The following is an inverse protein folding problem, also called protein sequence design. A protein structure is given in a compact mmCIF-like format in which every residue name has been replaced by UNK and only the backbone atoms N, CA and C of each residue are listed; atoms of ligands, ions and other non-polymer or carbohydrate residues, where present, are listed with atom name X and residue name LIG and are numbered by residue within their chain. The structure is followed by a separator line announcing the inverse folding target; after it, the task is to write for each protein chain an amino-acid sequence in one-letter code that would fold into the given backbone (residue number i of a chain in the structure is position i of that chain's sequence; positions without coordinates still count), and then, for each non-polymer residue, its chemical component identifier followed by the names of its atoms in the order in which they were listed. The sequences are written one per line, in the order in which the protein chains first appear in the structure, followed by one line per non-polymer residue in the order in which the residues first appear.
data_IF_195350199293
#
_entry.id   IF_195350199293
#
_cell.length_a   1.000
_cell.length_b   1.000
_cell.length_c   1.000
_cell.angle_alpha   90.00
_cell.angle_beta   90.00
_cell.angle_gamma   90.00
#
_symmetry.space_group_name_H-M   'P 1'
#
loop_
_entity.id
_entity.type
_entity.pdbx_description
1 polymer ?
#
# COMPACT_ATOMS: atom_id res chain seq x y z
N UNK A 1 -18.09 20.17 -14.93
CA UNK A 1 -18.04 17.95 -14.73
C UNK A 1 -18.00 17.71 -15.57
N UNK A 2 -15.94 17.45 -15.18
CA UNK A 2 -15.29 16.55 -16.20
C UNK A 2 -15.67 14.96 -15.87
N UNK A 3 -16.18 14.09 -17.40
CA UNK A 3 -16.81 12.82 -17.34
C UNK A 3 -15.18 12.04 -16.96
N UNK A 4 -15.26 11.07 -15.39
CA UNK A 4 -14.12 10.89 -14.99
C UNK A 4 -14.64 9.19 -16.18
N UNK A 5 -14.13 9.27 -17.48
CA UNK A 5 -14.66 8.16 -18.60
C UNK A 5 -13.47 7.29 -18.59
N UNK A 6 -12.09 7.07 -18.06
CA UNK A 6 -11.48 6.70 -17.80
C UNK A 6 -10.99 5.32 -16.13
N UNK A 7 -12.13 5.44 -15.79
CA UNK A 7 -11.44 4.11 -14.95
C UNK A 7 -11.41 2.60 -15.35
N UNK A 8 -10.35 2.06 -15.46
CA UNK A 8 -9.80 0.70 -15.93
C UNK A 8 -10.90 0.02 -15.92
N UNK A 9 -11.20 -0.98 -16.25
CA UNK A 9 -12.27 -2.06 -15.89
C UNK A 9 -11.11 -3.20 -15.27
N UNK A 10 -11.08 -3.91 -14.30
CA UNK A 10 -11.05 -5.17 -14.36
C UNK A 10 -10.44 -6.00 -15.43
N UNK A 11 -9.33 -5.82 -15.58
CA UNK A 11 -8.79 -7.41 -16.55
C UNK A 11 -9.76 -8.71 -16.57
N UNK A 12 -10.59 -8.71 -17.45
CA UNK A 12 -11.24 -10.17 -18.04
C UNK A 12 -10.01 -10.79 -18.23
N UNK A 13 -10.15 -11.92 -17.52
CA UNK A 13 -8.78 -12.89 -17.74
C UNK A 13 -7.68 -12.47 -17.31
N UNK A 14 -6.55 -13.20 -16.35
CA UNK A 14 -5.35 -12.86 -16.06
C UNK A 14 -4.17 -11.93 -17.19
N UNK A 15 -4.52 -10.46 -16.72
CA UNK A 15 -3.32 -9.65 -17.17
C UNK A 15 -2.33 -9.54 -16.24
N UNK A 16 -1.55 -11.26 -16.47
CA UNK A 16 -0.46 -11.21 -15.21
C UNK A 16 0.77 -10.00 -15.77
N UNK A 17 1.12 -9.46 -14.58
CA UNK A 17 2.57 -8.72 -14.68
C UNK A 17 3.08 -10.46 -15.22
N UNK A 18 3.72 -9.87 -16.29
CA UNK A 18 5.04 -11.49 -16.91
C UNK A 18 5.75 -11.31 -15.48
N UNK A 19 5.40 -12.54 -15.25
CA UNK A 19 6.02 -14.01 -14.00
C UNK A 19 5.71 -13.83 -12.95
N UNK A 20 4.13 -13.18 -12.86
CA UNK A 20 3.24 -13.69 -11.58
C UNK A 20 2.03 -14.91 -11.86
N UNK A 21 2.37 -15.95 -11.04
CA UNK A 21 1.34 -17.29 -11.16
C UNK A 21 1.16 -17.71 -9.73
N UNK A 22 0.27 -18.54 -9.54
CA UNK A 22 0.04 -18.73 -8.23
C UNK A 22 0.70 -19.00 -7.40
N UNK A 23 1.81 -18.91 -7.05
CA UNK A 23 3.01 -18.64 -6.77
C UNK A 23 3.85 -17.75 -6.15
N UNK A 24 3.70 -17.05 -6.78
CA UNK A 24 4.70 -15.75 -6.64
C UNK A 24 4.06 -14.35 -6.66
N UNK A 25 3.80 -13.23 -6.00
CA UNK A 25 3.86 -11.95 -5.65
C UNK A 25 4.98 -10.98 -6.38
N UNK A 26 4.70 -10.48 -7.61
CA UNK A 26 5.72 -8.96 -7.67
C UNK A 26 5.22 -7.79 -7.03
N UNK A 27 6.30 -7.71 -5.95
CA UNK A 27 6.12 -6.74 -5.12
C UNK A 27 7.36 -5.23 -5.06
N UNK A 28 6.49 -4.16 -5.07
CA UNK A 28 7.57 -3.37 -4.78
C UNK A 28 8.07 -2.96 -3.85
N UNK A 29 7.54 -3.32 -2.54
CA UNK A 29 7.83 -3.31 -1.46
C UNK A 29 7.39 -4.00 -0.57
N UNK A 30 8.12 -4.27 1.15
CA UNK A 30 7.86 -5.10 2.23
C UNK A 30 8.46 -3.76 3.30
N UNK A 31 7.36 -3.53 4.32
CA UNK A 31 7.07 -2.95 5.77
C UNK A 31 7.15 -3.65 6.70
N UNK A 32 7.69 -4.04 7.25
CA UNK A 32 7.41 -5.22 8.36
C UNK A 32 6.11 -4.89 9.20
N UNK A 33 6.63 -3.70 9.80
CA UNK A 33 5.14 -2.88 11.09
C UNK A 33 4.98 -2.09 11.28
N UNK A 34 3.79 -1.57 10.94
CA UNK A 34 3.52 -0.13 11.22
C UNK A 34 2.01 -0.25 11.87
N UNK A 35 1.42 1.39 12.51
CA UNK A 35 0.31 1.32 12.50
C UNK A 35 -0.82 2.41 12.16
N UNK A 36 -0.08 2.92 10.59
CA UNK A 36 -0.84 4.14 10.02
C UNK A 36 -1.69 3.57 8.90
N UNK A 37 -1.58 1.92 9.03
CA UNK A 37 -2.28 1.73 7.39
C UNK A 37 -3.45 0.50 7.89
N UNK A 38 -3.90 0.56 8.79
CA UNK A 38 -5.18 0.30 9.34
C UNK A 38 -5.02 -0.36 10.83
N UNK A 39 -6.56 -1.10 11.27
CA UNK A 39 -6.25 -1.94 12.46
C UNK A 39 -5.13 -2.31 13.47
N UNK A 40 -4.36 -1.21 14.48
CA UNK A 40 -3.15 -2.75 15.21
C UNK A 40 -2.01 -2.37 14.19
N UNK A 41 -1.17 -3.03 14.36
CA UNK A 41 0.51 -3.21 13.78
C UNK A 41 0.13 -4.15 12.87
N UNK A 42 0.64 -4.05 11.68
CA UNK A 42 0.52 -4.33 10.71
C UNK A 42 1.58 -4.30 9.54
N UNK A 43 1.69 -5.80 8.88
CA UNK A 43 2.63 -5.72 7.85
C UNK A 43 2.54 -4.35 6.26
N UNK A 44 3.24 -4.38 6.19
CA UNK A 44 2.62 -3.30 4.60
C UNK A 44 3.18 -4.57 3.14
N UNK A 45 2.54 -4.58 2.35
CA UNK A 45 2.59 -5.29 0.78
C UNK A 45 2.76 -4.49 -0.07
N UNK A 46 3.12 -3.62 -0.75
CA UNK A 46 3.23 -2.76 -1.82
C UNK A 46 3.48 -4.02 -3.09
N UNK A 47 2.36 -4.37 -4.28
CA UNK A 47 2.10 -4.53 -5.06
C UNK A 47 3.05 -3.75 -6.48
N UNK A 48 3.53 -4.40 -7.29
CA UNK A 48 4.20 -3.75 -8.16
C UNK A 48 3.14 -4.38 -9.48
N UNK A 49 2.88 -2.81 -10.31
CA UNK A 49 2.13 -3.13 -11.58
C UNK A 49 0.13 -2.12 -11.34
N UNK A 50 0.33 -1.11 -12.03
CA UNK A 50 -1.41 -0.90 -11.94
C UNK A 50 -1.79 -0.44 -13.33
N UNK A 51 -2.98 -0.61 -13.84
CA UNK A 51 -3.67 -0.12 -14.71
C UNK A 51 -4.65 0.85 -14.70
N UNK A 52 -4.62 1.52 -13.32
CA UNK A 52 -5.13 2.74 -13.18
C UNK A 52 -4.76 3.94 -13.16
N UNK A 53 -3.44 4.46 -13.64
CA UNK A 53 -3.31 5.59 -13.95
C UNK A 53 -3.21 6.70 -13.40
N UNK A 54 -3.89 6.42 -11.98
CA UNK A 54 -4.54 7.79 -11.77
C UNK A 54 -3.79 9.29 -11.68
N UNK A 55 -4.05 10.44 -12.03
CA UNK A 55 -3.31 11.54 -11.97
C UNK A 55 -2.99 12.30 -10.57
N UNK A 56 -2.05 12.52 -10.51
CA UNK A 56 -1.06 12.78 -8.47
C UNK A 56 -1.11 11.75 -7.94
N UNK A 57 -1.17 10.80 -8.30
CA UNK A 57 -0.91 9.00 -7.67
C UNK A 57 0.68 9.17 -7.09
N UNK A 58 0.94 8.92 -6.04
CA UNK A 58 2.27 9.14 -5.23
C UNK A 58 3.05 8.15 -5.29
N UNK A 59 2.34 6.82 -5.94
CA UNK A 59 3.46 5.75 -6.23
C UNK A 59 3.59 5.68 -7.81
N UNK A 60 3.65 6.68 -7.95
CA UNK A 60 3.53 6.39 -9.89
C UNK A 60 4.48 5.21 -10.68
N UNK A 61 5.84 4.86 -9.97
CA UNK A 61 6.70 4.19 -10.14
C UNK A 61 6.27 2.90 -9.87
N UNK A 62 5.63 2.27 -9.53
CA UNK A 62 4.47 1.26 -8.92
C UNK A 62 3.92 0.77 -9.95
N UNK A 63 3.22 1.61 -10.66
CA UNK A 63 2.48 1.45 -12.18
C UNK A 63 2.57 0.74 -13.25
N UNK A 64 3.78 0.47 -13.84
CA UNK A 64 4.58 0.06 -14.61
C UNK A 64 4.52 -1.60 -14.88
N UNK A 65 3.97 -2.32 -15.32
CA UNK A 65 3.40 -3.40 -15.80
C UNK A 65 5.05 -4.36 -16.29
N UNK A 66 6.00 -4.53 -14.96
CA UNK A 66 7.51 -4.79 -15.03
C UNK A 66 7.24 -6.26 -13.91
N UNK A 67 8.17 -6.99 -13.79
CA UNK A 67 8.75 -7.81 -12.77
C UNK A 67 9.60 -6.62 -12.09
N UNK A 68 9.69 -7.09 -10.71
CA UNK A 68 10.06 -6.17 -9.73
C UNK A 68 11.13 -7.16 -8.94
N UNK A 69 10.26 -6.91 -7.75
CA UNK A 69 10.39 -8.62 -6.93
C UNK A 69 9.87 -9.51 -6.88
N UNK A 70 10.20 -10.96 -7.37
CA UNK A 70 9.30 -12.19 -7.40
C UNK A 70 9.62 -12.73 -6.07
N UNK A 71 8.30 -12.58 -5.08
CA UNK A 71 8.60 -13.78 -3.53
C UNK A 71 7.54 -14.27 -3.91
N UNK A 72 7.92 -15.96 -3.21
CA UNK A 72 7.42 -16.97 -3.20
C UNK A 72 6.24 -16.74 -2.09
N UNK A 73 5.34 -17.07 -2.40
CA UNK A 73 3.66 -16.78 -1.60
C UNK A 73 4.26 -17.55 0.20
N UNK A 74 4.64 -18.60 -0.31
CA UNK A 74 5.10 -19.61 1.12
C UNK A 74 6.21 -18.56 2.24
N UNK A 75 7.35 -17.68 1.09
CA UNK A 75 8.53 -16.85 1.72
C UNK A 75 7.63 -16.01 2.59
N UNK A 76 6.92 -15.39 1.79
CA UNK A 76 5.93 -14.21 2.47
C UNK A 76 5.04 -14.85 3.76
N UNK A 77 4.97 -15.60 3.77
CA UNK A 77 4.12 -16.28 4.94
C UNK A 77 4.69 -16.50 6.09
N UNK A 78 6.40 -17.11 5.55
CA UNK A 78 7.23 -17.18 6.70
C UNK A 78 7.71 -15.93 6.79
N UNK A 79 8.00 -14.90 6.17
CA UNK A 79 8.34 -13.23 6.79
C UNK A 79 7.68 -12.86 7.25
N UNK A 80 6.57 -13.17 7.45
CA UNK A 80 5.02 -12.58 8.19
C UNK A 80 4.86 -12.99 9.35
N UNK A 81 4.81 -14.13 9.86
CA UNK A 81 5.16 -15.27 10.49
C UNK A 81 6.31 -14.90 11.89
N UNK A 82 7.52 -14.78 11.37
CA UNK A 82 8.59 -14.06 11.91
C UNK A 82 8.13 -12.82 12.78
N UNK A 83 7.27 -12.49 12.45
CA UNK A 83 6.77 -10.60 13.03
C UNK A 83 6.00 -10.88 14.02
N UNK A 84 6.69 -10.72 15.18
CA UNK A 84 5.62 -11.06 16.67
C UNK A 84 5.20 -9.80 16.56
N UNK A 85 3.25 -9.85 16.83
CA UNK A 85 2.60 -9.45 17.69
C UNK A 85 1.96 -8.62 16.33
N UNK A 86 2.11 -8.44 15.21
CA UNK A 86 0.86 -8.11 14.19
C UNK A 86 -0.38 -8.30 14.24
N UNK A 87 -1.02 -7.46 14.34
CA UNK A 87 -2.84 -7.56 14.02
C UNK A 87 -3.00 -7.99 12.76
N UNK A 88 -1.84 -8.06 11.89
CA UNK A 88 -2.63 -7.90 10.36
C UNK A 88 -1.79 -7.73 9.87
N UNK A 89 -2.15 -7.90 8.47
CA UNK A 89 -1.12 -7.42 7.00
C UNK A 89 -2.15 -6.16 5.98
N UNK A 90 -1.56 -5.42 5.57
CA UNK A 90 -1.98 -4.32 4.62
C UNK A 90 -1.32 -4.29 2.75
N UNK A 91 -2.26 -4.99 2.15
CA UNK A 91 -1.92 -4.96 0.82
C UNK A 91 -2.74 -3.78 -0.27
N UNK A 92 -1.37 -3.08 -0.66
CA UNK A 92 -1.42 -2.15 -1.40
C UNK A 92 -0.73 -1.47 -2.46
N UNK A 93 -0.28 -0.64 -3.39
CA UNK A 93 0.48 -0.07 -4.05
C UNK A 93 0.06 -0.12 -5.16
N UNK A 94 0.87 -0.91 -6.29
CA UNK A 94 0.26 -0.55 -7.79
C UNK A 94 -1.64 -0.84 -7.80
N UNK A 95 -1.76 -2.43 -8.24
CA UNK A 95 -3.03 -2.63 -7.58
C UNK A 95 -2.98 -4.43 -7.54
N UNK A 96 -3.34 -4.36 -6.51
CA UNK A 96 -3.32 -5.68 -5.72
C UNK A 96 -4.28 -6.85 -6.64
N UNK A 97 -5.23 -6.73 -7.15
CA UNK A 97 -5.92 -7.46 -7.86
C UNK A 97 -5.71 -7.64 -9.19
N UNK A 98 -4.62 -7.30 -9.51
CA UNK A 98 -3.95 -7.77 -10.45
C UNK A 98 -3.14 -8.70 -10.55
N UNK A 99 -2.96 -9.52 -9.22
CA UNK A 99 -2.33 -10.56 -8.80
C UNK A 99 -3.12 -11.27 -7.56
N UNK A 100 -4.46 -11.52 -8.08
CA UNK A 100 -5.09 -12.25 -7.56
C UNK A 100 -5.10 -13.33 -7.16
N UNK A 101 -4.38 -14.44 -8.18
CA UNK A 101 -4.32 -15.73 -8.07
C UNK A 101 -3.70 -15.84 -6.72
N UNK A 102 -1.99 -15.28 -7.07
CA UNK A 102 -1.00 -15.48 -5.17
C UNK A 102 -1.35 -14.70 -4.62
N UNK A 103 -2.20 -13.47 -4.75
CA UNK A 103 -2.74 -12.70 -3.15
C UNK A 103 -3.67 -13.56 -2.66
N UNK A 104 -4.66 -14.71 -3.41
CA UNK A 104 -5.87 -15.38 -2.92
C UNK A 104 -4.87 -16.40 -2.02
N UNK A 105 -3.64 -17.10 -2.62
CA UNK A 105 -3.24 -17.83 -2.01
C UNK A 105 -2.69 -17.79 -0.53
N UNK A 106 -2.19 -16.28 -0.40
CA UNK A 106 -1.13 -16.20 0.53
C UNK A 106 -2.12 -15.76 1.79
N UNK A 107 -3.34 -14.86 1.41
CA UNK A 107 -4.46 -14.65 2.32
C UNK A 107 -4.97 -15.87 3.10
N UNK A 108 -5.45 -17.00 2.71
CA UNK A 108 -5.98 -18.21 2.89
C UNK A 108 -4.89 -18.55 4.06
N UNK A 109 -3.46 -18.36 3.62
CA UNK A 109 -2.33 -19.52 4.55
C UNK A 109 -2.53 -18.50 5.83
N UNK A 110 -2.41 -17.11 5.87
CA UNK A 110 -1.94 -16.10 6.65
C UNK A 110 -3.43 -15.76 7.34
N UNK A 111 -4.72 -16.28 7.31
CA UNK A 111 -5.74 -15.81 7.98
C UNK A 111 -6.23 -17.46 8.74
N UNK A 112 -5.49 -18.24 7.94
CA UNK A 112 -5.96 -19.89 8.58
C UNK A 112 -5.21 -20.54 9.59
N UNK A 113 -3.73 -20.13 9.26
CA UNK A 113 -2.28 -20.00 10.42
C UNK A 113 -1.96 -19.71 10.84
N UNK A 114 -2.32 -18.17 10.68
CA UNK A 114 -1.60 -17.19 11.94
C UNK A 114 -3.08 -16.13 12.65
N UNK A 115 -4.44 -16.23 11.68
CA UNK A 115 -4.89 -15.66 12.54
C UNK A 115 -4.77 -14.25 12.05
N UNK A 116 -4.18 -13.99 11.29
CA UNK A 116 -4.33 -12.28 10.86
C UNK A 116 -4.90 -11.43 10.04
N UNK A 117 -5.54 -10.43 10.28
CA UNK A 117 -6.40 -9.51 9.58
C UNK A 117 -5.81 -8.97 7.80
N UNK A 118 -6.71 -8.50 7.50
CA UNK A 118 -6.24 -8.67 6.44
C UNK A 118 -6.98 -7.11 5.85
N UNK A 119 -6.16 -5.87 5.26
CA UNK A 119 -6.70 -4.81 4.44
C UNK A 119 -6.29 -4.95 3.01
N UNK A 120 -7.21 -4.42 2.53
CA UNK A 120 -6.95 -4.10 0.65
C UNK A 120 -6.73 -2.88 0.35
N UNK A 121 -6.40 -2.49 -0.44
CA UNK A 121 -6.63 -1.09 -1.11
C UNK A 121 -6.67 -1.61 -2.51
N UNK A 122 -7.88 -1.30 -3.27
CA UNK A 122 -7.74 -1.34 -4.53
C UNK A 122 -8.31 -0.22 -5.26
N UNK A 123 -7.91 0.20 -6.94
CA UNK A 123 -8.60 0.92 -7.60
C UNK A 123 -9.83 0.75 -7.92
N UNK A 124 -10.66 -0.40 -7.85
CA UNK A 124 -11.49 -0.84 -8.40
C UNK A 124 -12.72 -0.91 -7.18
N UNK A 125 -13.69 -0.97 -7.91
CA UNK A 125 -14.33 -0.86 -6.82
C UNK A 125 -15.48 -2.25 -6.37
N UNK A 126 -15.74 -2.12 -5.65
CA UNK A 126 -16.47 -3.68 -4.78
C UNK A 126 -17.48 -4.17 -5.96
N UNK A 127 -18.23 -3.55 -6.27
CA UNK A 127 -19.24 -3.78 -7.48
C UNK A 127 -18.51 -4.30 -8.86
N UNK A 128 -17.38 -3.33 -8.89
CA UNK A 128 -16.69 -4.06 -10.37
C UNK A 128 -15.88 -5.06 -10.35
N UNK A 129 -15.41 -5.50 -8.76
CA UNK A 129 -14.56 -6.69 -8.62
C UNK A 129 -15.68 -7.90 -8.45
N UNK A 130 -16.82 -7.33 -8.30
CA UNK A 130 -17.60 -8.76 -8.01
C UNK A 130 -18.78 -8.95 -9.55
N UNK A 131 -18.65 -7.55 -10.42
CA UNK A 131 -18.85 -8.09 -11.48
C UNK A 131 -18.16 -8.52 -12.62
N UNK A 132 -16.96 -8.83 -12.22
CA UNK A 132 -16.09 -9.72 -12.90
C UNK A 132 -15.92 -11.74 -12.57
N UNK A 133 -16.88 -11.92 -12.12
CA UNK A 133 -17.23 -12.79 -11.68
C UNK A 133 -15.48 -13.97 -11.58
N UNK A 134 -14.31 -13.65 -11.63
CA UNK A 134 -13.15 -14.01 -10.93
C UNK A 134 -13.36 -14.68 -9.90
N UNK A 135 -12.88 -16.10 -10.16
CA UNK A 135 -12.96 -17.09 -8.97
C UNK A 135 -11.73 -16.80 -7.61
N UNK A 136 -10.53 -16.00 -8.64
CA UNK A 136 -9.20 -15.38 -7.70
C UNK A 136 -10.20 -14.44 -7.08
N UNK A 137 -10.71 -13.28 -7.75
CA UNK A 137 -11.24 -11.91 -7.15
C UNK A 137 -12.11 -12.47 -5.99
N UNK A 138 -12.42 -13.15 -6.12
CA UNK A 138 -13.52 -13.79 -5.25
C UNK A 138 -12.90 -14.31 -3.79
N UNK A 139 -12.19 -15.00 -3.92
CA UNK A 139 -10.84 -15.60 -3.36
C UNK A 139 -10.50 -14.74 -2.27
N UNK A 140 -10.26 -13.66 -2.67
CA UNK A 140 -9.52 -12.69 -2.53
C UNK A 140 -10.27 -11.59 -1.24
N UNK A 141 -11.50 -11.47 -2.12
CA UNK A 141 -12.36 -11.00 -1.23
C UNK A 141 -13.09 -11.54 -0.01
N UNK A 142 -13.03 -12.91 0.38
CA UNK A 142 -13.59 -13.94 1.17
C UNK A 142 -12.92 -13.92 2.21
N UNK A 143 -11.27 -13.43 1.65
CA UNK A 143 -10.67 -13.66 2.72
C UNK A 143 -9.87 -12.35 3.18
N UNK A 144 -10.55 -11.48 2.66
CA UNK A 144 -10.60 -9.95 3.05
C UNK A 144 -11.10 -9.68 4.33
N UNK A 145 -10.84 -8.81 5.58
CA UNK A 145 -11.80 -8.09 6.40
C UNK A 145 -11.98 -6.93 6.08
N UNK A 146 -11.07 -6.15 5.22
CA UNK A 146 -11.45 -4.47 5.50
C UNK A 146 -11.21 -4.48 3.53
N UNK A 147 -11.69 -3.73 2.31
CA UNK A 147 -11.22 -3.26 1.38
C UNK A 147 -11.93 -1.46 1.32
N UNK A 148 -10.99 -1.07 1.07
CA UNK A 148 -11.10 0.19 0.51
C UNK A 148 -10.84 0.24 -0.87
N UNK A 149 -11.20 0.76 -1.54
CA UNK A 149 -12.34 0.45 -2.82
C UNK A 149 -12.12 2.07 -3.74
N UNK A 150 -12.02 1.78 -5.45
CA UNK A 150 -11.97 3.05 -5.81
C UNK A 150 -10.99 3.86 -6.45
N UNK A 151 -10.68 4.60 -7.52
CA UNK A 151 -9.44 5.27 -8.45
C UNK A 151 -9.49 6.29 -7.30
N UNK A 152 -8.45 6.75 -6.84
CA UNK A 152 -7.63 8.32 -6.58
C UNK A 152 -8.03 9.26 -7.14
N UNK A 153 -8.70 10.09 -6.99
CA UNK A 153 -9.28 11.10 -7.63
C UNK A 153 -8.48 12.53 -6.57
N UNK A 154 -7.59 13.50 -7.17
CA UNK A 154 -7.04 14.49 -6.65
C UNK A 154 -7.94 15.55 -5.90
N UNK A 155 -8.88 15.91 -6.85
CA UNK A 155 -10.05 17.06 -6.32
C UNK A 155 -10.74 16.70 -5.23
N UNK A 156 -11.04 15.25 -4.74
CA UNK A 156 -11.54 14.97 -3.85
C UNK A 156 -10.50 14.48 -2.50
N UNK A 157 -9.48 14.63 -2.46
CA UNK A 157 -8.46 14.17 -1.16
C UNK A 157 -9.17 15.44 -0.08
N UNK A 158 -9.78 14.78 0.54
CA UNK A 158 -10.08 15.12 1.99
C UNK A 158 -9.65 15.15 3.47
N UNK A 159 -8.31 14.31 3.55
CA UNK A 159 -7.40 13.95 4.39
C UNK A 159 -8.14 12.85 5.10
N UNK A 160 -8.77 11.88 4.52
CA UNK A 160 -9.90 10.86 5.11
C UNK A 160 -8.55 9.65 5.85
N UNK A 161 -9.49 9.37 6.87
CA UNK A 161 -8.40 7.99 7.43
C UNK A 161 -8.32 6.81 6.39
N UNK A 162 -7.22 6.31 5.85
CA UNK A 162 -7.49 5.13 5.25
C UNK A 162 -7.89 5.31 3.60
N UNK A 163 -8.31 6.33 3.60
CA UNK A 163 -8.29 6.94 2.03
C UNK A 163 -7.50 7.96 1.43
N UNK A 164 -7.41 8.03 -0.32
CA UNK A 164 -6.96 8.71 -0.85
C UNK A 164 -8.05 10.20 -1.49
N UNK A 165 -9.04 9.76 -1.85
CA UNK A 165 -9.86 10.88 -2.45
C UNK A 165 -11.32 10.16 -1.83
N UNK A 166 -12.40 10.84 -1.28
CA UNK A 166 -13.68 11.07 -0.85
C UNK A 166 -14.55 10.30 -1.27
N UNK A 167 -14.51 9.76 -2.93
CA UNK A 167 -14.49 8.47 -3.86
C UNK A 167 -14.71 7.32 -3.23
N UNK A 168 -13.47 6.94 -2.81
CA UNK A 168 -13.07 5.83 -1.93
C UNK A 168 -14.12 5.52 -0.67
N UNK A 169 -14.42 4.17 -0.84
CA UNK A 169 -15.20 3.56 0.55
C UNK A 169 -14.66 2.74 1.02
N UNK A 170 -14.79 2.40 2.51
CA UNK A 170 -14.14 1.63 3.36
C UNK A 170 -15.20 0.28 3.36
N UNK A 171 -15.12 -0.60 3.13
CA UNK A 171 -16.00 -2.10 3.26
C UNK A 171 -15.02 -3.08 4.19
N UNK A 172 -16.18 -2.88 4.89
CA UNK A 172 -16.04 -4.10 6.38
C UNK A 172 -16.63 -5.26 5.54
N UNK A 173 -15.69 -6.41 5.45
CA UNK A 173 -15.88 -7.79 4.51
C UNK A 173 -16.26 -8.59 5.67
N UNK A 174 -15.56 -8.76 6.66
CA UNK A 174 -16.23 -9.53 7.72
C UNK A 174 -16.43 -8.72 9.36
N UNK A 175 -16.93 -9.30 10.67
CA UNK A 175 -17.05 -9.17 11.32
C UNK A 175 -15.42 -8.16 12.13
N UNK A 176 -14.32 -8.95 12.18
CA UNK A 176 -13.29 -8.83 12.91
C UNK A 176 -13.21 -7.10 13.36
N UNK A 177 -13.32 -6.23 12.50
CA UNK A 177 -13.22 -4.88 12.45
C UNK A 177 -14.44 -3.83 12.16
N UNK A 178 -15.49 -4.67 12.99
CA UNK A 178 -16.54 -3.85 12.94
C UNK A 178 -16.99 -2.84 13.43
N UNK A 179 -16.05 -2.74 14.70
CA UNK A 179 -16.01 -1.66 15.58
C UNK A 179 -15.50 -0.18 15.09
N UNK A 180 -14.59 -0.61 13.71
CA UNK A 180 -13.85 0.65 13.01
C UNK A 180 -14.73 1.37 12.37
N UNK A 181 -16.17 1.15 12.09
CA UNK A 181 -16.73 2.47 12.05
C UNK A 181 -16.62 3.96 11.92
N UNK A 182 -15.74 4.11 12.67
CA UNK A 182 -15.51 5.71 12.90
C UNK A 182 -14.12 5.97 11.87
N UNK A 183 -13.66 4.81 11.14
CA UNK A 183 -12.75 5.09 9.87
C UNK A 183 -13.70 5.50 8.64
N UNK A 184 -15.58 5.82 8.63
CA UNK A 184 -15.93 5.68 7.66
C UNK A 184 -15.68 7.71 7.41
N UNK A 185 -16.15 8.07 8.53
CA UNK A 185 -16.33 9.71 8.67
C UNK A 185 -15.05 10.63 9.25
N UNK A 186 -13.77 9.50 10.21
CA UNK A 186 -12.63 10.31 10.51
C UNK A 186 -11.83 10.79 9.42
N UNK A 187 -11.26 12.05 9.47
CA UNK A 187 -10.46 12.94 8.66
C UNK A 187 -9.10 13.57 8.96
N UNK A 188 -8.74 12.23 9.61
CA UNK A 188 -7.24 12.76 10.48
C UNK A 188 -6.91 11.32 9.53
N UNK A 189 -5.59 11.65 8.72
CA UNK A 189 -4.93 10.22 8.25
C UNK A 189 -3.69 10.67 9.66
N UNK A 190 -3.39 9.15 9.66
CA UNK A 190 -1.66 9.01 10.18
C UNK A 190 -0.65 8.72 9.34
N UNK A 191 0.36 9.62 9.69
CA UNK A 191 1.84 9.09 8.92
C UNK A 191 3.00 8.99 9.92
N UNK A 192 3.71 7.56 9.27
CA UNK A 192 4.72 7.86 10.35
C UNK A 192 5.78 7.63 9.64
N UNK A 193 7.05 8.40 9.83
CA UNK A 193 8.28 8.74 9.62
C UNK A 193 9.71 8.04 10.16
N UNK A 194 10.04 7.13 9.26
CA UNK A 194 11.27 6.64 9.98
C UNK A 194 12.70 7.32 9.45
N UNK A 195 13.24 7.40 10.43
CA UNK A 195 15.01 8.54 9.91
C UNK A 195 15.93 7.68 10.09
N UNK A 196 16.96 7.35 9.17
CA UNK A 196 18.29 5.97 9.47
C UNK A 196 19.32 7.22 9.70
N UNK A 197 20.01 6.55 10.37
CA UNK A 197 21.48 7.71 10.52
C UNK A 197 22.36 8.26 9.64
N UNK A 198 21.63 8.58 7.98
CA UNK A 198 22.27 8.93 7.54
C UNK A 198 21.24 10.19 6.99
N UNK A 199 19.97 10.94 7.83
CA UNK A 199 18.96 11.82 7.06
C UNK A 199 17.89 11.09 6.35
N UNK A 200 18.25 9.54 5.83
CA UNK A 200 17.48 9.49 4.97
C UNK A 200 16.05 9.01 5.68
N UNK A 201 14.64 9.24 5.21
CA UNK A 201 13.38 8.96 5.56
C UNK A 201 12.27 8.07 4.63
N UNK A 202 12.08 7.62 5.13
CA UNK A 202 11.02 6.74 4.42
C UNK A 202 9.37 7.40 5.21
N UNK A 203 8.43 7.31 4.58
CA UNK A 203 7.23 8.22 4.64
C UNK A 203 6.03 6.89 4.83
N UNK A 204 5.28 6.49 5.72
CA UNK A 204 4.36 5.52 5.60
C UNK A 204 2.99 6.51 5.79
N UNK A 205 2.12 5.87 4.96
CA UNK A 205 0.96 6.26 5.14
C UNK A 205 0.17 7.23 3.99
N UNK A 206 -1.14 8.00 4.00
CA UNK A 206 -1.27 8.20 2.92
C UNK A 206 -0.83 9.92 3.59
N UNK A 207 -0.11 10.84 2.83
CA UNK A 207 0.06 12.14 2.69
C UNK A 207 -1.09 12.68 2.27
N UNK A 208 -0.64 13.94 3.15
CA UNK A 208 -1.74 15.68 2.57
C UNK A 208 -1.43 15.48 1.03
N UNK A 209 -2.31 16.48 0.36
CA UNK A 209 -1.54 16.81 -1.28
C UNK A 209 -0.92 17.13 -0.87
N UNK A 210 -0.65 18.62 0.21
CA UNK A 210 0.79 19.60 0.33
C UNK A 210 2.11 19.03 1.01
N UNK A 211 1.67 17.63 1.36
CA UNK A 211 2.83 16.95 2.38
C UNK A 211 4.55 17.23 1.92
N UNK A 212 4.25 16.51 0.92
CA UNK A 212 5.50 16.35 0.13
C UNK A 212 6.42 18.02 -0.43
N UNK A 213 5.04 19.00 -1.02
CA UNK A 213 5.63 20.32 -1.40
C UNK A 213 5.78 21.20 -0.12
N UNK A 214 5.33 20.77 1.12
CA UNK A 214 5.69 21.57 1.93
C UNK A 214 6.78 20.97 2.61
N UNK A 215 7.46 19.48 2.70
CA UNK A 215 8.32 19.25 3.06
C UNK A 215 9.51 19.37 2.38
N UNK A 216 9.28 19.65 0.67
CA UNK A 216 10.64 19.95 -0.09
C UNK A 216 10.56 21.74 0.15
N UNK A 217 9.60 22.57 0.71
CA UNK A 217 10.33 23.65 1.17
C UNK A 217 11.12 23.76 2.05
N UNK A 218 11.15 22.77 3.35
CA UNK A 218 12.09 23.24 4.15
C UNK A 218 13.54 23.44 3.58
N UNK A 219 14.38 24.48 4.27
CA UNK A 219 15.68 24.62 4.48
C UNK A 219 16.40 22.85 4.67
N UNK A 220 17.31 22.53 3.77
CA UNK A 220 18.16 21.39 3.96
C UNK A 220 16.97 20.00 3.72
N UNK A 221 16.44 19.98 3.05
CA UNK A 221 15.33 19.20 2.34
C UNK A 221 15.32 18.94 0.95
N UNK A 222 16.00 17.65 0.23
CA UNK A 222 16.21 17.07 -1.11
C UNK A 222 15.13 16.00 -1.06
N UNK A 223 13.98 16.19 -2.01
CA UNK A 223 13.27 15.01 -2.42
C UNK A 223 13.82 14.20 -3.52
N UNK A 224 13.92 13.05 -3.48
CA UNK A 224 14.61 12.44 -4.36
C UNK A 224 13.59 10.82 -5.12
N UNK A 225 13.27 10.84 -5.96
CA UNK A 225 11.69 9.72 -6.58
C UNK A 225 12.95 8.46 -6.36
N UNK A 226 12.02 7.06 -5.79
CA UNK A 226 12.19 6.34 -5.57
C UNK A 226 12.53 5.37 -6.61
N UNK A 227 13.38 4.56 -6.79
CA UNK A 227 14.37 3.77 -7.66
C UNK A 227 14.44 2.51 -7.39
N UNK A 228 14.55 1.71 -6.27
CA UNK A 228 14.68 0.61 -5.82
C UNK A 228 13.71 0.20 -4.66
N UNK A 229 13.59 -1.43 -4.80
CA UNK A 229 12.74 -2.20 -3.72
C UNK A 229 12.63 -2.26 -1.99
N UNK A 230 11.90 -1.88 -1.35
CA UNK A 230 12.32 -2.19 0.23
C UNK A 230 12.01 -3.40 0.03
N UNK A 231 13.21 -4.36 0.68
CA UNK A 231 13.07 -5.15 1.25
C UNK A 231 13.74 -5.53 2.55
N UNK A 232 12.95 -6.07 4.03
CA UNK A 232 13.74 -6.23 5.11
C UNK A 232 14.69 -7.55 4.69
N UNK A 233 16.12 -7.75 4.91
CA UNK A 233 17.24 -7.78 4.82
C UNK A 233 18.59 -7.89 5.25
N UNK A 234 18.49 -6.24 4.88
CA UNK A 234 19.85 -5.85 4.96
C UNK A 234 19.85 -4.01 5.85
N UNK A 235 19.17 -4.17 6.87
CA UNK A 235 19.13 -2.17 7.85
C UNK A 235 21.09 -2.72 8.24
N UNK A 236 21.36 -2.41 7.03
CA UNK A 236 22.89 -1.83 6.74
C UNK A 236 23.21 -1.43 5.51
N UNK A 237 23.83 -0.28 5.26
CA UNK A 237 24.34 0.79 4.18
C UNK A 237 23.28 0.63 2.47
N UNK A 238 23.15 2.03 2.39
CA UNK A 238 22.59 2.69 1.24
C UNK A 238 21.26 2.34 0.49
N UNK A 239 20.23 3.32 1.03
CA UNK A 239 18.95 3.87 0.74
C UNK A 239 17.83 3.28 0.21
N UNK A 240 17.05 3.95 1.19
CA UNK A 240 15.88 4.02 0.32
C UNK A 240 14.52 5.20 1.48
N UNK A 241 14.83 6.77 0.65
CA UNK A 241 15.02 7.72 1.65
C UNK A 241 14.42 8.29 0.51
N UNK A 242 13.56 9.69 1.47
CA UNK A 242 13.95 10.58 0.88
C UNK A 242 15.27 11.46 1.69
N UNK A 243 15.97 11.60 0.99
CA UNK A 243 17.80 12.14 1.48
C UNK A 243 17.53 13.38 1.70
N UNK A 244 17.22 13.85 3.45
CA UNK A 244 17.02 15.49 4.12
C UNK A 244 18.54 15.03 4.77
N UNK A 245 19.23 15.72 4.23
CA UNK A 245 20.72 16.22 4.68
C UNK A 245 20.43 17.37 5.78
N UNK A 246 20.28 16.85 6.83
CA UNK A 246 20.48 18.36 7.69
C UNK A 246 21.84 18.93 7.98
N UNK A 247 21.79 20.04 7.77
CA UNK A 247 23.59 20.19 8.68
C UNK A 247 22.77 21.56 9.56
N UNK A 248 23.37 20.91 10.83
CA UNK A 248 22.89 21.41 12.18
C UNK A 248 22.84 22.83 11.93
N UNK A 249 22.87 24.04 12.48
CA UNK A 249 23.60 24.98 12.83
C UNK A 249 24.71 24.99 13.73
N UNK A 250 25.74 24.61 13.93
CA UNK A 250 26.55 24.81 14.56
C UNK A 250 26.51 26.35 15.67
N UNK A 251 25.66 26.45 16.48
CA UNK A 251 26.01 27.55 17.15
C UNK A 251 27.55 27.76 17.30
N UNK A 252 28.25 28.32 16.41
CA UNK A 252 29.69 28.97 17.05
C UNK A 252 29.91 29.78 18.21
N UNK A 253 29.74 28.74 19.60
CA UNK A 253 30.61 29.89 20.96
C UNK A 253 31.24 30.54 19.86
N UNK A 254 31.23 31.95 20.25
CA UNK A 254 32.06 32.90 19.91
C UNK A 254 30.66 34.33 20.58
#
# INVERSE_FOLDING_TARGET
MKSYEHVAQPPSGLLLAQGTDDRHMNLAGFFPATSCMGPGRRAILWCQGCLQRCPGCINPHMQPLRPRTLVAVEDLVAAIDAIEGLEGITVVGGEPLLQAAALAALLRCLRGEQGLGTMIYSGYTLAQLIATHDRNIDAVLRHTDILVDGPYIAELDQSQMWRGSANQKIHFLSQRYQNWHRAETCTQRAMELHVDTNGTFLALGIPSPDFFSRLASQPGVTLEPETEALFPGSIDASSNAVRCTFKPHTKDNS
#
